data_IF_759408110755
#
_entry.id   IF_759408110755
#
_cell.length_a   1.000
_cell.length_b   1.000
_cell.length_c   1.000
_cell.angle_alpha   90.00
_cell.angle_beta   90.00
_cell.angle_gamma   90.00
#
_symmetry.space_group_name_H-M   'P 1'
#
loop_
_entity.id
_entity.type
_entity.pdbx_description
1 polymer ?
#
# COMPACT_ATOMS: atom_id res chain seq x y z
N UNK A 1 -17.45 -10.77 -17.06
CA UNK A 1 -16.37 -10.02 -16.10
C UNK A 1 -16.07 -10.79 -14.95
N UNK A 2 -15.17 -10.73 -14.10
CA UNK A 2 -14.79 -11.76 -13.10
C UNK A 2 -15.56 -11.36 -11.68
N UNK A 3 -15.91 -11.89 -10.89
CA UNK A 3 -17.07 -10.97 -9.51
C UNK A 3 -16.40 -10.17 -9.14
N UNK A 4 -15.18 -10.19 -9.04
CA UNK A 4 -14.47 -9.24 -8.36
C UNK A 4 -14.45 -7.91 -8.74
N UNK A 5 -13.90 -7.71 -10.76
CA UNK A 5 -13.98 -6.61 -11.61
C UNK A 5 -15.67 -6.02 -11.47
N UNK A 6 -16.42 -6.76 -11.18
CA UNK A 6 -17.88 -6.07 -11.09
C UNK A 6 -17.84 -5.41 -9.45
N UNK A 7 -17.39 -6.11 -8.47
CA UNK A 7 -17.72 -5.39 -7.68
C UNK A 7 -16.60 -4.18 -7.11
N UNK A 8 -15.40 -4.42 -7.99
CA UNK A 8 -14.81 -2.94 -7.96
C UNK A 8 -15.28 -1.77 -9.00
N UNK A 9 -16.09 -2.49 -10.02
CA UNK A 9 -16.57 -1.37 -10.87
C UNK A 9 -17.81 -0.71 -10.03
N UNK A 10 -18.91 -1.18 -8.99
CA UNK A 10 -19.76 -1.56 -8.01
C UNK A 10 -19.31 -0.45 -7.30
N UNK A 11 -18.13 -0.70 -6.71
CA UNK A 11 -17.64 0.64 -5.77
C UNK A 11 -17.45 1.85 -6.01
N UNK A 12 -16.36 2.06 -7.71
CA UNK A 12 -16.29 3.37 -8.43
C UNK A 12 -17.58 3.79 -8.13
N UNK A 13 -18.21 3.31 -8.75
CA UNK A 13 -19.67 3.60 -9.10
C UNK A 13 -20.25 4.29 -7.76
N UNK A 14 -20.67 3.80 -6.74
CA UNK A 14 -21.07 4.41 -5.67
C UNK A 14 -20.13 5.44 -5.47
N UNK A 15 -19.12 5.27 -4.96
CA UNK A 15 -17.75 6.54 -4.90
C UNK A 15 -18.44 7.74 -5.52
N UNK A 16 -18.39 7.68 -7.16
CA UNK A 16 -18.83 8.70 -7.73
C UNK A 16 -20.32 9.30 -7.51
N UNK A 17 -21.08 8.16 -7.43
CA UNK A 17 -22.72 8.79 -6.78
C UNK A 17 -22.64 9.53 -5.69
N UNK A 18 -21.70 9.02 -4.58
CA UNK A 18 -22.28 9.87 -3.57
C UNK A 18 -21.26 11.49 -3.71
N UNK A 19 -20.48 11.09 -4.79
CA UNK A 19 -19.76 12.83 -4.99
C UNK A 19 -20.51 13.62 -5.69
N UNK A 20 -21.33 12.77 -6.41
CA UNK A 20 -22.20 13.78 -7.28
C UNK A 20 -24.02 14.11 -7.41
N UNK A 21 -24.21 13.23 -5.69
CA UNK A 21 -25.49 12.99 -5.91
C UNK A 21 -25.99 13.98 -5.09
N UNK A 22 -24.62 14.76 -3.95
CA UNK A 22 -24.85 15.97 -3.64
C UNK A 22 -25.44 17.27 -4.46
N UNK A 23 -24.27 17.47 -5.77
CA UNK A 23 -24.00 18.52 -6.18
C UNK A 23 -25.31 18.65 -7.40
N UNK A 24 -25.74 17.10 -8.15
CA UNK A 24 -27.27 17.60 -8.43
C UNK A 24 -28.73 17.29 -7.66
N UNK A 25 -28.44 16.77 -6.54
CA UNK A 25 -29.62 17.36 -5.81
C UNK A 25 -30.11 18.37 -5.38
N UNK A 26 -28.86 19.45 -5.52
CA UNK A 26 -29.11 20.77 -4.98
C UNK A 26 -28.81 20.94 -3.04
N UNK A 27 -28.13 19.95 -2.74
CA UNK A 27 -27.78 19.96 -1.88
C UNK A 27 -26.54 20.75 -1.02
N UNK A 28 -27.17 21.82 -0.64
CA UNK A 28 -26.65 23.15 -0.39
C UNK A 28 -26.97 24.21 -1.13
N UNK A 29 -28.01 24.23 -2.42
CA UNK A 29 -28.56 25.50 -2.92
C UNK A 29 -29.23 26.47 -2.05
N UNK A 30 -28.97 26.16 -0.98
CA UNK A 30 -29.94 26.73 0.37
C UNK A 30 -28.74 27.89 0.99
N UNK A 31 -27.90 27.91 1.16
CA UNK A 31 -26.51 28.28 1.80
C UNK A 31 -25.24 28.81 0.82
N UNK A 32 -25.05 30.12 1.12
CA UNK A 32 -24.44 31.05 0.07
C UNK A 32 -23.05 30.25 -0.10
N UNK A 33 -22.84 29.21 1.02
CA UNK A 33 -21.44 28.55 0.73
C UNK A 33 -21.59 26.69 1.12
N UNK A 34 -22.47 25.92 0.25
CA UNK A 34 -22.60 24.71 -0.18
C UNK A 34 -22.00 23.63 0.68
N UNK A 35 -20.65 23.91 1.20
CA UNK A 35 -19.79 22.90 1.32
C UNK A 35 -18.60 23.76 2.09
N UNK A 36 -18.95 24.76 2.91
CA UNK A 36 -18.03 25.68 3.71
C UNK A 36 -16.90 24.41 4.84
N UNK A 37 -16.08 24.57 5.07
CA UNK A 37 -15.22 24.21 5.94
C UNK A 37 -15.73 24.06 7.24
N UNK A 38 -15.16 22.99 8.18
CA UNK A 38 -16.13 23.21 9.58
C UNK A 38 -15.43 24.02 10.56
N UNK A 39 -14.33 24.93 10.01
CA UNK A 39 -14.14 26.24 10.77
C UNK A 39 -14.83 26.99 10.70
N UNK A 40 -15.16 27.45 9.22
CA UNK A 40 -16.59 28.38 8.96
C UNK A 40 -17.61 28.12 9.28
N UNK A 41 -18.33 26.95 9.56
CA UNK A 41 -19.68 26.57 10.35
C UNK A 41 -19.16 26.81 11.31
N UNK A 42 -18.38 26.78 12.53
CA UNK A 42 -18.13 26.89 14.12
C UNK A 42 -17.79 27.99 14.28
N UNK A 43 -17.26 29.50 13.14
CA UNK A 43 -17.26 30.94 13.68
C UNK A 43 -18.56 31.63 13.62
N UNK A 44 -19.22 30.44 12.40
CA UNK A 44 -20.77 31.11 12.28
C UNK A 44 -21.53 30.95 13.81
N UNK A 45 -21.44 29.97 14.15
CA UNK A 45 -22.23 28.51 15.14
C UNK A 45 -22.17 29.86 16.44
N UNK A 46 -20.18 29.93 16.54
CA UNK A 46 -19.96 30.86 18.09
C UNK A 46 -20.32 32.20 17.82
N UNK A 47 -20.49 32.99 16.84
CA UNK A 47 -21.51 34.56 16.63
C UNK A 47 -22.70 34.34 16.43
N UNK A 48 -23.67 33.36 16.25
CA UNK A 48 -24.95 33.25 16.72
C UNK A 48 -25.27 32.90 18.33
N UNK A 49 -24.31 32.24 19.08
CA UNK A 49 -24.63 31.80 20.50
C UNK A 49 -24.28 33.07 21.55
N UNK A 50 -23.33 33.95 20.85
CA UNK A 50 -22.63 34.78 21.71
C UNK A 50 -21.65 35.72 20.58
N UNK A 51 -22.58 37.14 20.85
CA UNK A 51 -22.33 37.81 19.45
C UNK A 51 -21.35 38.85 20.32
N UNK A 52 -20.88 38.90 21.54
CA UNK A 52 -20.18 39.43 22.18
C UNK A 52 -18.99 38.96 22.46
N UNK A 53 -18.69 37.59 21.65
CA UNK A 53 -17.54 36.77 21.44
C UNK A 53 -16.20 37.52 21.39
N UNK A 54 -15.60 37.62 22.00
CA UNK A 54 -14.22 37.66 21.50
C UNK A 54 -13.13 36.79 20.92
N UNK A 55 -12.31 36.79 19.63
CA UNK A 55 -11.45 35.07 19.48
C UNK A 55 -10.35 35.61 20.26
N UNK A 56 -10.15 34.59 21.47
CA UNK A 56 -8.34 34.55 21.98
C UNK A 56 -7.65 33.98 21.27
N UNK A 57 -7.51 34.32 19.82
CA UNK A 57 -6.25 34.08 19.24
C UNK A 57 -6.80 34.59 17.71
N UNK A 58 -5.49 35.73 17.43
CA UNK A 58 -5.63 35.98 16.11
C UNK A 58 -4.60 34.74 15.31
N UNK A 59 -5.16 34.75 13.92
CA UNK A 59 -4.38 33.48 12.97
C UNK A 59 -3.12 34.80 12.64
N UNK A 60 -2.02 33.87 12.54
CA UNK A 60 -0.76 34.68 12.60
C UNK A 60 -0.16 35.09 10.89
N UNK A 61 -1.38 34.25 10.08
CA UNK A 61 -1.17 34.07 8.91
C UNK A 61 -3.16 34.44 7.81
N UNK A 62 -4.19 34.61 7.46
CA UNK A 62 -4.85 35.33 6.50
C UNK A 62 -4.55 34.68 5.14
N UNK A 63 -4.93 33.61 4.53
CA UNK A 63 -5.04 33.71 3.51
C UNK A 63 -5.72 34.86 2.64
N UNK A 64 -5.43 35.19 1.61
CA UNK A 64 -6.12 36.27 0.69
C UNK A 64 -7.62 36.15 0.09
N UNK A 65 -7.57 35.09 0.20
CA UNK A 65 -8.78 34.64 -0.77
C UNK A 65 -9.21 32.91 0.05
N UNK A 66 -10.72 33.40 -0.05
CA UNK A 66 -11.56 31.71 0.76
C UNK A 66 -11.10 30.48 0.07
N UNK A 67 -10.83 30.73 -1.34
CA UNK A 67 -10.22 29.76 -2.37
C UNK A 67 -9.07 28.77 -1.97
N UNK A 68 -7.97 29.93 -1.27
CA UNK A 68 -6.59 29.53 -0.81
C UNK A 68 -7.09 28.57 0.28
N UNK A 69 -7.27 28.92 1.19
CA UNK A 69 -7.64 28.04 2.09
C UNK A 69 -9.03 26.85 1.66
N UNK A 70 -9.77 26.81 1.35
CA UNK A 70 -10.52 25.78 0.55
C UNK A 70 -9.25 25.05 -0.38
N UNK A 71 -8.48 25.22 -1.23
CA UNK A 71 -7.23 24.83 -1.58
C UNK A 71 -6.50 23.52 -0.89
N UNK A 72 -5.91 24.60 0.69
CA UNK A 72 -4.86 24.10 1.40
C UNK A 72 -5.56 23.17 1.83
N UNK A 73 -7.34 22.65 2.31
CA UNK A 73 -7.79 21.59 2.56
C UNK A 73 -7.81 20.52 1.54
N UNK A 74 -8.26 21.27 0.76
CA UNK A 74 -7.84 19.81 -0.19
C UNK A 74 -6.67 19.61 -0.65
N UNK A 75 -5.64 20.13 -0.49
CA UNK A 75 -4.28 19.34 -0.67
C UNK A 75 -3.95 18.41 0.49
N UNK A 76 -4.69 18.89 2.36
CA UNK A 76 -4.37 17.61 3.09
C UNK A 76 -5.09 16.76 2.86
N UNK A 77 -6.49 16.91 2.49
CA UNK A 77 -7.46 15.75 2.16
C UNK A 77 -6.71 14.81 0.96
N UNK A 78 -6.09 15.20 0.34
CA UNK A 78 -5.40 14.44 -0.79
C UNK A 78 -3.86 13.80 -0.51
N UNK A 79 -3.26 14.49 0.22
CA UNK A 79 -2.16 13.64 0.85
C UNK A 79 -2.10 12.61 2.17
N UNK A 80 -3.67 12.70 2.48
CA UNK A 80 -3.78 11.87 3.65
C UNK A 80 -4.59 10.86 2.80
N UNK A 81 -5.60 10.89 1.97
CA UNK A 81 -5.88 9.85 0.95
C UNK A 81 -4.67 9.07 0.50
N UNK A 82 -3.69 9.96 -0.19
CA UNK A 82 -2.62 8.86 -0.33
C UNK A 82 -1.80 8.57 0.01
N UNK A 83 -2.03 8.97 1.59
CA UNK A 83 -0.90 7.63 2.67
C UNK A 83 -1.53 6.62 2.98
N UNK A 84 -2.92 6.95 2.88
CA UNK A 84 -4.22 5.58 3.34
C UNK A 84 -3.86 4.95 2.35
N UNK A 85 -4.04 5.33 0.77
CA UNK A 85 -4.11 4.03 -0.18
C UNK A 85 -2.86 3.38 -0.66
N UNK A 86 -1.56 4.29 -0.17
CA UNK A 86 -0.38 3.98 -0.34
C UNK A 86 0.00 2.60 0.74
N UNK A 87 -0.72 2.92 2.37
CA UNK A 87 -0.60 1.42 3.77
C UNK A 87 -1.07 0.74 3.09
N UNK A 88 -2.78 0.64 2.57
CA UNK A 88 -3.27 -0.67 2.39
C UNK A 88 -2.62 -1.06 0.72
N UNK A 89 -2.20 -0.52 -0.35
CA UNK A 89 -1.62 -1.20 -1.27
C UNK A 89 -0.26 -2.29 -0.73
N UNK A 90 0.65 -1.14 0.24
CA UNK A 90 1.52 -1.86 0.54
C UNK A 90 1.17 -3.23 1.50
N UNK A 91 0.66 -3.35 2.43
CA UNK A 91 -0.37 -3.92 3.07
C UNK A 91 -0.50 -5.56 2.04
N UNK A 92 -1.41 -4.69 1.22
CA UNK A 92 -2.23 -5.71 0.12
C UNK A 92 -1.01 -6.90 -0.84
N UNK A 93 0.07 -5.75 -1.31
CA UNK A 93 0.85 -6.54 -2.20
C UNK A 93 1.88 -7.55 -1.43
N UNK A 94 1.80 -7.14 0.06
CA UNK A 94 3.04 -7.92 0.79
C UNK A 94 2.24 -9.42 1.07
N UNK A 95 0.83 -9.50 1.25
CA UNK A 95 0.22 -10.37 0.90
C UNK A 95 -0.39 -11.74 -0.15
N UNK A 96 -0.29 -10.97 -0.84
CA UNK A 96 -0.41 -11.65 -2.34
C UNK A 96 1.27 -12.22 -2.48
N UNK A 97 2.09 -11.33 -2.42
CA UNK A 97 3.47 -11.84 -2.72
C UNK A 97 3.83 -12.91 -1.65
N UNK A 98 3.66 -12.86 -0.56
CA UNK A 98 3.77 -14.17 0.40
C UNK A 98 3.29 -15.27 -0.50
N UNK A 99 1.63 -15.68 -1.03
CA UNK A 99 0.79 -16.30 -1.18
C UNK A 99 1.29 -16.86 -2.62
N UNK A 100 1.90 -15.81 -3.16
CA UNK A 100 2.56 -16.64 -5.00
C UNK A 100 3.83 -16.93 -4.55
N UNK A 101 4.67 -16.72 -3.42
CA UNK A 101 5.79 -17.03 -3.18
C UNK A 101 5.92 -18.77 -2.81
N UNK A 102 4.79 -19.08 -1.73
CA UNK A 102 4.34 -20.04 -0.89
C UNK A 102 3.49 -20.99 -2.74
N UNK A 103 2.99 -20.47 -3.45
CA UNK A 103 2.37 -21.22 -4.68
C UNK A 103 3.59 -21.95 -5.28
N UNK A 104 4.54 -20.85 -5.82
CA UNK A 104 5.87 -21.37 -6.40
C UNK A 104 6.29 -22.55 -5.65
N UNK A 105 6.60 -22.24 -4.21
CA UNK A 105 7.57 -23.44 -4.01
C UNK A 105 6.77 -24.50 -3.59
N UNK A 106 5.54 -24.96 -3.59
CA UNK A 106 4.52 -25.81 -3.55
C UNK A 106 4.68 -26.85 -4.83
N UNK A 107 4.95 -26.10 -6.19
CA UNK A 107 4.66 -26.95 -7.18
C UNK A 107 6.52 -27.26 -7.66
N UNK A 108 7.00 -26.92 -7.15
CA UNK A 108 8.65 -27.43 -7.08
C UNK A 108 8.71 -28.70 -6.51
N UNK A 109 7.79 -29.16 -5.50
CA UNK A 109 7.86 -30.24 -4.55
C UNK A 109 7.67 -31.40 -5.28
N UNK A 110 6.84 -31.57 -6.18
CA UNK A 110 5.65 -32.34 -6.72
C UNK A 110 6.18 -33.12 -7.88
N UNK A 111 7.55 -32.87 -8.48
CA UNK A 111 8.07 -33.63 -9.32
C UNK A 111 9.51 -34.97 -8.72
N UNK A 112 9.73 -34.61 -7.87
CA UNK A 112 11.23 -35.65 -7.50
C UNK A 112 10.21 -36.74 -6.60
N UNK A 113 9.37 -38.03 -6.71
CA UNK A 113 8.92 -38.62 -6.19
C UNK A 113 8.61 -39.86 -7.31
N UNK A 114 9.68 -40.29 -8.16
CA UNK A 114 9.73 -41.07 -8.80
C UNK A 114 10.26 -42.35 -8.58
N UNK A 115 9.56 -43.40 -8.99
CA UNK A 115 10.00 -44.58 -8.00
C UNK A 115 11.47 -44.92 -8.45
N UNK A 116 12.17 -45.30 -6.95
CA UNK A 116 13.63 -46.31 -7.25
C UNK A 116 13.81 -47.10 -7.73
N UNK A 117 14.49 -47.20 -8.47
CA UNK A 117 15.12 -48.23 -9.74
C UNK A 117 16.46 -49.29 -8.63
N UNK A 118 15.55 -50.48 -8.16
CA UNK A 118 15.99 -51.19 -7.61
C UNK A 118 17.74 -51.80 -7.84
N UNK A 119 18.56 -52.35 -6.69
CA UNK A 119 19.45 -52.96 -6.50
C UNK A 119 19.79 -53.48 -8.08
N UNK A 120 21.03 -53.29 -8.52
CA UNK A 120 21.88 -54.43 -9.12
C UNK A 120 22.95 -54.71 -8.52
N UNK A 121 22.97 -55.91 -8.63
CA UNK A 121 24.54 -56.96 -8.04
C UNK A 121 25.50 -56.47 -9.24
N UNK A 122 26.61 -56.20 -8.72
CA UNK A 122 28.09 -56.10 -9.64
C UNK A 122 28.25 -56.65 -10.68
N UNK A 123 28.85 -56.25 -11.50
CA UNK A 123 30.21 -56.97 -12.59
C UNK A 123 31.56 -56.28 -12.35
N UNK A 124 32.52 -56.77 -12.19
CA UNK A 124 33.78 -56.54 -12.29
C UNK A 124 34.28 -56.26 -13.41
N UNK A 125 35.30 -55.69 -13.79
CA UNK A 125 36.57 -55.72 -15.10
C UNK A 125 36.58 -54.45 -15.34
N UNK A 126 38.34 -53.78 -14.79
CA UNK A 126 39.45 -54.07 -14.93
C UNK A 126 40.02 -53.18 -15.85
N UNK A 127 41.57 -52.20 -15.38
CA UNK A 127 42.24 -51.88 -16.67
C UNK A 127 42.04 -50.00 -16.66
N UNK A 128 42.87 -49.29 -15.47
CA UNK A 128 43.49 -47.56 -15.62
C UNK A 128 44.30 -47.51 -16.58
N UNK A 129 45.40 -46.69 -16.13
CA UNK A 129 45.55 -45.17 -16.00
C UNK A 129 46.12 -44.47 -16.79
N UNK A 130 46.26 -43.02 -16.00
CA UNK A 130 46.74 -42.33 -16.91
C UNK A 130 45.92 -40.67 -15.43
N UNK A 131 46.77 -40.15 -15.03
CA UNK A 131 47.94 -38.88 -15.41
C UNK A 131 47.29 -37.74 -15.73
N UNK A 132 47.29 -36.07 -15.39
CA UNK A 132 47.84 -35.42 -15.00
C UNK A 132 47.59 -34.30 -15.01
N UNK A 133 47.97 -33.06 -14.13
CA UNK A 133 48.06 -31.50 -13.91
C UNK A 133 46.74 -31.26 -13.62
N UNK A 134 46.43 -30.11 -12.57
CA UNK A 134 47.23 -29.26 -11.80
C UNK A 134 46.57 -27.99 -11.04
N UNK A 135 46.64 -28.22 -9.81
CA UNK A 135 47.49 -27.17 -9.19
C UNK A 135 46.61 -25.69 -8.99
N UNK A 136 46.01 -25.46 -7.83
CA UNK A 136 46.09 -24.07 -7.26
C UNK A 136 45.04 -23.87 -6.11
N UNK A 137 44.71 -23.71 -5.50
CA UNK A 137 45.26 -22.45 -4.22
C UNK A 137 43.64 -21.44 -4.08
N UNK A 138 43.14 -21.69 -2.97
CA UNK A 138 43.23 -21.29 -2.26
C UNK A 138 42.30 -19.62 -1.93
N UNK A 139 41.99 -19.32 -0.53
CA UNK A 139 41.34 -18.24 -0.04
C UNK A 139 40.17 -17.35 -0.17
N UNK A 140 39.26 -17.16 0.46
CA UNK A 140 39.84 -16.54 1.83
C UNK A 140 38.58 -15.56 2.27
N UNK A 141 37.76 -15.76 3.53
CA UNK A 141 37.70 -14.50 3.94
C UNK A 141 35.74 -15.13 5.06
N UNK A 142 36.05 -15.82 6.24
CA UNK A 142 34.89 -15.75 7.29
C UNK A 142 35.16 -14.61 7.84
N UNK A 143 34.87 -13.58 8.70
CA UNK A 143 34.78 -13.28 9.74
C UNK A 143 33.40 -11.77 9.72
N UNK A 144 32.62 -11.94 10.61
CA UNK A 144 32.39 -11.45 12.04
C UNK A 144 32.21 -9.89 12.24
N UNK A 145 30.85 -10.09 12.69
CA UNK A 145 30.27 -8.95 13.58
C UNK A 145 28.78 -9.29 14.03
N UNK A 146 28.72 -9.64 15.21
CA UNK A 146 28.55 -8.76 16.40
C UNK A 146 27.02 -8.30 16.53
N UNK A 147 26.00 -8.71 17.64
CA UNK A 147 25.52 -8.91 18.67
C UNK A 147 26.23 -7.95 19.72
N UNK A 148 24.62 -7.16 20.23
CA UNK A 148 24.66 -6.52 21.76
C UNK A 148 25.63 -5.79 21.95
N UNK A 149 24.64 -4.26 21.81
CA UNK A 149 24.04 -3.89 23.01
C UNK A 149 23.27 -2.95 23.16
#
# INVERSE_FOLDING_TARGET
>A
MSRNTKINGLLLLVVAALAVLPLVLGLGDHKEEPFAGADAEAETAITEIAPDYEPWFSPLYEPPSGEVESALFALQAAIGAGVLAYYFGLRRGRRQGAERAAATAGAGSGAESGPAPGSRPGSGGAAGPAADTGAGAADGGGAASRSRD
#
